data_IF_690035329290
#
_entry.id   IF_690035329290
#
_cell.length_a   1.000
_cell.length_b   1.000
_cell.length_c   1.000
_cell.angle_alpha   90.00
_cell.angle_beta   90.00
_cell.angle_gamma   90.00
#
_symmetry.space_group_name_H-M   'P 1'
#
loop_
_entity.id
_entity.type
_entity.pdbx_description
1 polymer ?
#
# COMPACT_ATOMS: atom_id res chain seq x y z
N UNK A 1 18.21 11.94 12.86
CA UNK A 1 16.87 11.67 12.68
C UNK A 1 15.82 10.60 11.91
N UNK A 2 15.44 9.89 12.76
CA UNK A 2 14.88 8.33 11.92
C UNK A 2 13.84 8.96 10.81
N UNK A 3 13.88 8.36 10.14
CA UNK A 3 13.56 8.33 8.07
C UNK A 3 12.62 6.92 7.60
N UNK A 4 11.15 7.24 7.11
CA UNK A 4 10.47 6.76 6.74
C UNK A 4 10.51 7.20 5.20
N UNK A 5 10.49 5.98 4.19
CA UNK A 5 10.32 6.15 2.72
C UNK A 5 8.80 5.72 2.61
N UNK A 6 7.97 6.54 2.10
CA UNK A 6 6.16 6.81 2.63
C UNK A 6 6.05 6.56 0.59
N UNK A 7 5.82 5.45 0.55
CA UNK A 7 5.15 4.78 -0.93
C UNK A 7 4.13 5.02 -0.95
N UNK A 8 4.00 6.10 -1.92
CA UNK A 8 1.86 5.99 -1.49
C UNK A 8 1.47 7.12 -2.52
N UNK A 9 0.07 7.26 -3.38
CA UNK A 9 0.06 8.33 -4.14
C UNK A 9 -0.38 9.76 -3.11
N UNK A 10 0.07 11.12 -3.93
CA UNK A 10 -0.46 12.37 -3.55
C UNK A 10 -1.63 12.66 -4.24
N UNK A 11 -2.70 13.10 -3.38
CA UNK A 11 -4.04 13.05 -3.33
C UNK A 11 -4.17 14.66 -2.94
N UNK A 12 -4.90 15.76 -4.01
CA UNK A 12 -4.55 17.21 -3.26
C UNK A 12 -5.78 17.23 -2.45
N UNK A 13 -7.30 16.71 -3.48
CA UNK A 13 -8.46 16.81 -2.16
C UNK A 13 -8.46 15.64 -1.36
N UNK A 14 -8.76 15.50 0.02
CA UNK A 14 -9.01 14.45 0.69
C UNK A 14 -7.52 14.26 1.71
N UNK A 15 -8.25 13.60 3.14
CA UNK A 15 -6.92 13.74 4.44
C UNK A 15 -6.17 12.12 3.89
N UNK A 16 -6.36 11.54 3.01
CA UNK A 16 -5.34 9.88 2.66
C UNK A 16 -4.24 9.77 2.12
N UNK A 17 -3.52 9.07 2.00
CA UNK A 17 -2.44 8.79 1.45
C UNK A 17 -0.94 9.40 1.87
N UNK A 18 -0.40 10.36 0.82
CA UNK A 18 0.66 10.91 1.63
C UNK A 18 0.30 12.44 2.16
N UNK A 19 -1.05 12.90 2.05
CA UNK A 19 -1.44 14.15 2.80
C UNK A 19 -1.85 13.82 4.19
N UNK A 20 -2.34 12.40 4.43
CA UNK A 20 -2.49 12.04 5.94
C UNK A 20 -0.84 11.41 6.70
N UNK A 21 -0.52 11.05 5.41
CA UNK A 21 0.59 10.49 6.59
C UNK A 21 1.85 11.29 6.51
N UNK A 22 2.46 12.40 5.69
CA UNK A 22 3.19 13.18 6.32
C UNK A 22 2.90 14.12 7.23
N UNK A 23 2.26 14.54 7.62
CA UNK A 23 1.77 15.49 8.71
C UNK A 23 2.08 14.68 10.16
N UNK A 24 1.11 12.89 10.06
CA UNK A 24 1.66 11.82 11.13
C UNK A 24 2.87 11.97 11.21
N UNK A 25 3.49 10.87 10.52
CA UNK A 25 5.37 10.52 10.55
C UNK A 25 5.98 11.96 10.95
N UNK A 26 5.40 13.32 10.82
CA UNK A 26 6.27 13.91 10.97
C UNK A 26 6.08 15.26 12.55
N UNK A 27 4.75 14.90 13.10
CA UNK A 27 4.29 15.08 14.17
C UNK A 27 4.80 14.03 15.21
N UNK A 28 5.14 12.78 14.72
CA UNK A 28 5.95 11.88 15.70
C UNK A 28 7.26 12.71 15.99
N UNK A 29 7.79 13.20 15.38
CA UNK A 29 9.90 13.60 14.74
C UNK A 29 10.10 12.74 14.18
N UNK A 30 9.19 12.11 12.96
CA UNK A 30 10.50 11.40 12.20
C UNK A 30 10.30 12.22 11.17
N UNK A 31 11.30 11.71 10.12
CA UNK A 31 11.28 12.62 8.73
C UNK A 31 10.42 11.61 7.60
N UNK A 32 9.41 12.09 7.36
CA UNK A 32 8.66 11.56 6.32
C UNK A 32 9.69 11.90 4.61
N UNK A 33 9.71 10.72 4.19
CA UNK A 33 10.43 10.59 2.24
C UNK A 33 9.41 10.18 1.29
N UNK A 34 8.78 11.54 1.12
CA UNK A 34 7.50 10.73 0.15
C UNK A 34 7.91 10.56 -1.44
N UNK A 35 8.20 9.31 -1.67
CA UNK A 35 7.83 8.45 -3.10
C UNK A 35 6.79 8.60 -3.94
N UNK A 36 6.59 9.58 -4.82
CA UNK A 36 4.98 9.13 -4.76
C UNK A 36 4.58 8.17 -6.01
N UNK A 37 3.43 7.48 -5.92
CA UNK A 37 3.13 6.70 -6.76
C UNK A 37 1.95 7.01 -8.14
N UNK A 38 1.41 7.74 -7.75
CA UNK A 38 0.61 8.57 -8.64
C UNK A 38 0.41 10.50 -8.38
N UNK A 39 0.23 11.16 -8.69
CA UNK A 39 -0.71 12.25 -7.93
C UNK A 39 -1.95 12.27 -8.89
N UNK A 40 -2.81 12.65 -7.96
CA UNK A 40 -3.94 13.09 -8.25
C UNK A 40 -4.88 14.39 -7.70
N UNK A 41 -5.47 15.04 -8.49
CA UNK A 41 -6.30 15.77 -7.45
C UNK A 41 -7.39 16.15 -6.61
N UNK A 42 -7.89 14.55 -6.74
CA UNK A 42 -8.54 14.16 -5.18
C UNK A 42 -8.70 12.71 -5.56
N UNK A 43 -8.86 12.20 -4.29
CA UNK A 43 -9.00 11.06 -3.62
C UNK A 43 -9.91 10.46 -4.90
N UNK A 44 -9.84 8.80 -5.21
CA UNK A 44 -10.39 8.09 -6.48
C UNK A 44 -11.92 7.86 -5.54
N UNK A 45 -12.31 7.76 -4.68
CA UNK A 45 -13.82 8.26 -3.76
C UNK A 45 -14.61 9.43 -4.43
N UNK A 46 -14.51 10.38 -5.25
CA UNK A 46 -15.05 11.24 -5.69
C UNK A 46 -15.54 10.91 -7.43
N UNK A 47 -16.41 11.65 -7.61
CA UNK A 47 -17.15 11.15 -8.98
C UNK A 47 -16.43 11.64 -10.06
N UNK A 48 -15.12 12.21 -9.59
CA UNK A 48 -14.38 12.72 -10.87
C UNK A 48 -12.74 12.76 -10.12
N UNK A 49 -11.62 12.89 -10.89
CA UNK A 49 -10.67 13.15 -10.37
C UNK A 49 -9.71 13.08 -11.73
N UNK A 50 -8.63 14.11 -11.66
CA UNK A 50 -7.33 13.74 -12.63
C UNK A 50 -6.71 12.79 -12.12
N UNK A 51 -5.74 12.27 -12.58
CA UNK A 51 -4.64 10.91 -12.59
C UNK A 51 -3.82 10.67 -13.08
N UNK A 52 -2.40 11.42 -12.65
CA UNK A 52 -1.05 11.62 -13.53
C UNK A 52 -0.31 10.23 -12.48
N UNK A 53 -0.02 8.83 -13.31
CA UNK A 53 0.44 7.67 -13.00
C UNK A 53 2.44 8.26 -12.94
N UNK A 54 2.61 8.04 -11.43
CA UNK A 54 4.33 7.84 -11.04
C UNK A 54 5.12 7.12 -11.55
N UNK A 55 4.61 6.22 -11.95
CA UNK A 55 5.36 4.69 -12.31
C UNK A 55 6.58 5.06 -13.02
N UNK A 56 6.78 5.18 -14.23
CA UNK A 56 8.00 6.06 -14.84
C UNK A 56 9.13 6.51 -14.26
N UNK A 57 8.68 7.26 -13.16
CA UNK A 57 9.25 8.68 -12.65
C UNK A 57 10.26 7.97 -11.32
N UNK A 58 8.98 6.83 -10.55
CA UNK A 58 9.82 6.45 -9.42
C UNK A 58 11.13 6.07 -9.26
N UNK A 59 11.43 5.65 -10.27
CA UNK A 59 13.17 5.30 -10.34
C UNK A 59 14.16 6.14 -10.62
N UNK A 60 14.17 7.71 -11.10
CA UNK A 60 14.44 7.88 -11.12
C UNK A 60 14.74 9.27 -9.67
N UNK A 61 13.61 9.20 -8.78
CA UNK A 61 13.85 9.41 -7.56
C UNK A 61 14.90 8.58 -6.70
N UNK A 62 14.38 7.28 -7.09
CA UNK A 62 15.46 6.28 -6.41
C UNK A 62 16.32 6.44 -6.62
N UNK A 63 17.10 6.92 -7.90
CA UNK A 63 18.77 6.90 -8.95
C UNK A 63 19.07 8.54 -7.89
N UNK A 64 18.09 9.20 -7.77
CA UNK A 64 18.82 10.65 -6.83
C UNK A 64 18.81 10.06 -5.32
N UNK A 65 18.28 9.23 -4.82
CA UNK A 65 18.20 8.99 -3.69
C UNK A 65 19.53 8.05 -3.22
N UNK A 66 19.61 7.38 -4.22
CA UNK A 66 21.04 6.49 -4.07
C UNK A 66 22.07 7.37 -4.15
N UNK A 67 22.66 8.21 -5.47
CA UNK A 67 23.34 8.94 -5.31
C UNK A 67 23.69 10.08 -3.87
N UNK A 68 23.05 10.06 -2.72
CA UNK A 68 22.96 10.97 -1.38
C UNK A 68 23.52 9.53 -0.62
N UNK A 69 23.40 8.89 -0.55
CA UNK A 69 23.57 7.94 0.21
C UNK A 69 22.24 7.63 1.09
N UNK A 70 20.86 7.89 0.62
CA UNK A 70 20.00 7.53 1.48
C UNK A 70 19.66 5.77 1.95
N UNK A 71 19.44 6.65 3.30
CA UNK A 71 19.09 4.79 4.18
C UNK A 71 18.15 5.07 5.04
N UNK A 72 16.83 4.47 4.78
CA UNK A 72 15.51 4.99 5.62
C UNK A 72 15.63 3.92 6.80
N UNK A 73 15.14 4.05 7.65
CA UNK A 73 14.79 3.32 9.15
C UNK A 73 13.34 2.48 8.69
N UNK A 74 12.45 3.18 7.61
CA UNK A 74 11.61 1.93 7.44
C UNK A 74 10.88 2.46 6.37
N UNK A 75 10.28 1.48 5.76
CA UNK A 75 9.09 1.65 4.52
C UNK A 75 7.72 1.64 4.96
N UNK A 76 7.08 2.39 4.54
CA UNK A 76 5.90 2.45 4.12
C UNK A 76 5.13 2.27 3.06
N UNK A 77 4.44 1.61 2.67
CA UNK A 77 3.75 1.52 1.30
C UNK A 77 2.19 1.51 1.37
N UNK A 78 1.36 2.35 0.71
CA UNK A 78 -0.21 2.02 0.65
C UNK A 78 -0.69 1.80 -0.68
N UNK A 79 -1.48 3.02 -1.17
CA UNK A 79 -1.72 2.96 -2.79
C UNK A 79 -1.22 2.40 -3.79
N UNK A 80 -1.10 1.58 -4.67
CA UNK A 80 -0.38 1.66 -5.49
C UNK A 80 -1.61 1.37 -6.82
N UNK A 81 -1.43 2.17 -8.12
CA UNK A 81 -2.13 2.16 -9.50
C UNK A 81 -1.42 1.01 -10.41
N UNK A 82 -0.71 0.47 -10.35
CA UNK A 82 -0.15 -0.08 -11.11
C UNK A 82 0.77 -1.86 -10.65
N UNK A 83 0.26 -2.87 -11.34
CA UNK A 83 0.75 -4.19 -10.76
C UNK A 83 3.00 -3.54 -11.02
N UNK A 84 2.89 -2.78 -11.74
CA UNK A 84 4.76 -2.70 -11.88
C UNK A 84 5.24 -1.90 -10.45
N UNK A 85 4.43 -1.08 -10.40
CA UNK A 85 5.00 -0.46 -9.07
C UNK A 85 5.53 -1.41 -7.60
N UNK A 86 5.07 -2.60 -7.49
CA UNK A 86 5.25 -3.41 -6.54
C UNK A 86 6.42 -3.90 -7.16
N UNK A 87 6.78 -4.05 -8.33
CA UNK A 87 8.27 -4.82 -8.88
C UNK A 87 9.39 -3.73 -8.05
N UNK A 88 8.97 -1.99 -8.82
CA UNK A 88 9.67 -0.78 -7.98
C UNK A 88 9.99 -0.93 -6.59
N UNK A 89 8.88 -1.02 -5.72
CA UNK A 89 8.67 -1.55 -4.57
C UNK A 89 9.79 -2.34 -3.91
N UNK A 90 10.06 -3.60 -4.52
CA UNK A 90 11.01 -4.87 -4.20
C UNK A 90 12.22 -4.02 -4.55
N UNK A 91 12.22 -3.43 -5.59
CA UNK A 91 13.43 -3.09 -6.30
C UNK A 91 14.13 -1.72 -5.07
N UNK A 92 13.59 -0.90 -4.75
CA UNK A 92 13.90 -0.27 -3.56
C UNK A 92 14.21 -0.94 -2.49
N UNK A 93 13.28 -2.11 -1.93
CA UNK A 93 13.78 -2.71 -0.51
C UNK A 93 15.08 -3.39 -1.04
N UNK A 94 15.30 -3.79 -2.11
CA UNK A 94 16.85 -4.92 -2.16
C UNK A 94 18.30 -3.77 -2.50
N UNK A 95 17.30 -2.23 -2.79
CA UNK A 95 18.65 -0.67 -2.74
C UNK A 95 18.83 -0.15 -1.48
N UNK A 96 17.54 -0.32 -0.40
CA UNK A 96 18.08 0.61 0.68
C UNK A 96 17.52 0.25 1.62
N UNK A 97 16.89 -0.84 2.14
CA UNK A 97 16.64 -1.42 3.29
C UNK A 97 17.87 -2.27 3.91
N UNK A 98 17.51 -2.78 4.88
CA UNK A 98 18.63 -3.33 5.68
C UNK A 98 18.16 -4.39 6.83
N UNK A 99 18.37 -4.88 7.13
CA UNK A 99 18.07 -6.43 8.31
C UNK A 99 17.17 -5.14 9.34
N UNK A 100 17.92 -4.12 9.74
CA UNK A 100 16.98 -3.36 10.98
C UNK A 100 16.20 -2.27 10.18
N UNK A 101 15.59 -2.20 8.82
CA UNK A 101 14.72 -1.51 8.45
C UNK A 101 13.45 -2.18 8.79
N UNK A 102 12.30 -1.61 8.85
CA UNK A 102 11.18 -2.05 9.18
C UNK A 102 10.25 -1.73 8.11
N UNK A 103 9.48 -2.20 7.22
CA UNK A 103 8.96 -2.64 6.33
C UNK A 103 7.11 -2.79 6.72
N UNK A 104 6.82 -1.88 6.69
CA UNK A 104 5.21 -1.30 6.46
C UNK A 104 4.23 -1.68 5.22
N UNK A 105 4.04 -2.79 4.90
CA UNK A 105 3.03 -2.84 3.93
C UNK A 105 1.43 -2.70 4.22
N UNK A 106 0.73 -1.55 3.33
CA UNK A 106 -0.90 -1.27 3.92
C UNK A 106 -1.31 -1.94 2.12
N UNK A 107 -2.60 -2.81 2.53
CA UNK A 107 -2.16 -3.38 0.79
C UNK A 107 -3.31 -3.59 0.21
N UNK A 108 -3.53 -1.92 0.11
CA UNK A 108 -4.85 -1.09 -0.42
C UNK A 108 -5.20 -1.91 -2.06
N UNK A 109 -6.02 -2.85 -1.52
CA UNK A 109 -6.88 -3.54 -2.76
C UNK A 109 -8.53 -3.37 -3.19
N UNK A 110 -9.05 -3.34 -1.88
CA UNK A 110 -10.51 -3.22 -1.75
C UNK A 110 -10.85 -3.19 -0.53
N UNK A 111 -12.78 -2.76 -0.25
CA UNK A 111 -13.01 -2.56 1.00
C UNK A 111 -14.28 -3.76 0.96
N UNK A 112 -14.73 -3.43 2.10
CA UNK A 112 -16.31 -4.49 2.37
C UNK A 112 -16.51 -5.00 1.20
N UNK A 113 -15.94 -6.18 0.97
CA UNK A 113 -16.39 -7.22 -0.01
C UNK A 113 -16.27 -6.49 -1.58
N UNK A 114 -15.55 -5.66 -1.98
CA UNK A 114 -15.73 -5.28 -3.15
C UNK A 114 -14.12 -4.61 -3.36
N UNK A 115 -13.85 -5.08 -4.74
CA UNK A 115 -12.30 -4.37 -4.86
C UNK A 115 -12.20 -3.09 -5.59
N UNK A 116 -11.11 -2.06 -5.53
CA UNK A 116 -11.10 -1.04 -5.91
C UNK A 116 -11.22 -1.13 -7.75
N UNK A 117 -11.19 0.09 -8.34
CA UNK A 117 -10.86 0.04 -9.84
C UNK A 117 -9.28 -0.20 -10.48
N UNK A 118 -8.80 -0.17 -9.05
CA UNK A 118 -6.89 -0.07 -9.58
C UNK A 118 -6.30 -1.53 -9.58
N UNK A 119 -7.44 -2.42 -8.79
CA UNK A 119 -7.34 -3.73 -8.57
C UNK A 119 -7.37 -4.66 -9.93
N UNK A 120 -6.24 -5.75 -9.73
CA UNK A 120 -6.20 -6.67 -10.86
C UNK A 120 -5.81 -7.95 -9.84
N UNK A 121 -5.88 -8.97 -10.83
CA UNK A 121 -5.32 -10.56 -10.07
C UNK A 121 -3.67 -10.11 -10.09
N UNK A 122 -3.33 -9.52 -11.09
CA UNK A 122 -1.95 -9.48 -11.59
C UNK A 122 -1.15 -8.61 -10.39
N UNK A 123 -1.95 -7.20 -10.08
CA UNK A 123 -1.28 -6.81 -8.63
C UNK A 123 -1.80 -7.65 -7.31
N UNK A 124 -2.51 -8.16 -7.41
CA UNK A 124 -3.23 -9.22 -6.10
C UNK A 124 -1.93 -10.29 -5.90
N UNK A 125 -1.40 -10.93 -6.81
CA UNK A 125 -0.48 -11.89 -7.19
C UNK A 125 0.81 -11.02 -6.59
N UNK A 126 1.20 -10.11 -7.14
CA UNK A 126 2.72 -9.32 -6.61
C UNK A 126 2.35 -9.12 -5.39
N UNK A 127 1.29 -8.58 -5.03
CA UNK A 127 1.23 -7.99 -3.43
C UNK A 127 1.46 -8.90 -2.40
N UNK A 128 1.18 -10.18 -3.11
CA UNK A 128 1.34 -11.36 -2.30
C UNK A 128 2.98 -11.95 -1.94
N UNK A 129 3.58 -11.27 -3.20
CA UNK A 129 5.09 -11.35 -3.02
C UNK A 129 5.71 -10.01 -1.83
N UNK A 130 5.44 -8.54 -2.04
CA UNK A 130 5.82 -7.93 -1.53
C UNK A 130 5.29 -7.74 -0.13
N UNK A 131 3.80 -8.56 0.51
CA UNK A 131 3.65 -8.31 1.99
C UNK A 131 4.30 -9.99 2.15
N UNK A 132 5.62 -10.74 1.80
CA UNK A 132 6.25 -11.86 2.54
C UNK A 132 7.96 -10.92 2.97
N UNK A 133 8.42 -9.65 2.21
CA UNK A 133 9.10 -9.09 2.56
C UNK A 133 8.95 -7.99 4.01
N UNK A 134 7.42 -7.28 4.30
CA UNK A 134 6.94 -7.13 5.37
C UNK A 134 7.42 -7.64 6.72
N UNK A 135 7.56 -6.61 7.51
CA UNK A 135 7.79 -6.55 9.28
C UNK A 135 6.13 -6.62 9.20
N UNK A 136 5.19 -5.53 9.17
CA UNK A 136 3.86 -5.19 9.17
C UNK A 136 3.01 -5.36 7.99
N UNK A 137 1.95 -5.95 7.91
CA UNK A 137 0.94 -5.63 7.08
C UNK A 137 -0.50 -5.59 7.64
N UNK A 138 -1.17 -4.45 6.96
CA UNK A 138 -2.55 -3.97 7.66
C UNK A 138 -3.80 -3.77 6.39
N UNK A 139 -3.96 -5.29 6.35
CA UNK A 139 -4.96 -5.57 5.69
C UNK A 139 -6.21 -5.59 6.32
N UNK A 140 -7.49 -4.87 6.06
CA UNK A 140 -8.39 -4.92 5.74
C UNK A 140 -9.28 -6.63 5.58
N UNK A 141 -10.28 -6.97 6.49
CA UNK A 141 -11.08 -8.21 6.25
C UNK A 141 -10.93 -8.75 4.43
N UNK A 142 -11.22 -7.49 3.61
CA UNK A 142 -11.67 -7.78 1.86
C UNK A 142 -10.17 -7.80 1.49
N UNK A 143 -9.12 -7.54 1.75
CA UNK A 143 -7.64 -7.88 1.34
C UNK A 143 -7.24 -8.87 1.99
N UNK A 144 -7.18 -9.58 3.49
CA UNK A 144 -6.63 -10.86 3.89
C UNK A 144 -7.23 -11.44 3.07
N UNK A 145 -8.59 -11.50 2.83
CA UNK A 145 -9.36 -12.74 1.54
C UNK A 145 -9.06 -12.57 0.09
N UNK A 146 -8.46 -11.44 -0.73
CA UNK A 146 -8.09 -11.70 -1.46
C UNK A 146 -6.87 -11.66 -2.06
N UNK A 147 -5.80 -11.72 -0.93
CA UNK A 147 -4.68 -11.83 -0.24
C UNK A 147 -4.46 -13.64 -0.36
N UNK A 148 -5.32 -14.43 0.59
CA UNK A 148 -5.69 -15.60 0.58
C UNK A 148 -5.94 -16.57 -0.73
N UNK A 149 -7.28 -16.06 -1.20
CA UNK A 149 -8.19 -16.64 -2.00
C UNK A 149 -8.38 -16.27 -3.52
N UNK A 150 -7.51 -15.20 -3.80
CA UNK A 150 -8.24 -14.06 -4.69
C UNK A 150 -9.58 -13.60 -4.70
N UNK A 151 -10.08 -12.58 -5.77
CA UNK A 151 -11.20 -12.11 -5.77
C UNK A 151 -12.38 -12.89 -6.00
N UNK A 152 -12.48 -14.42 -6.38
CA UNK A 152 -13.65 -14.95 -6.69
C UNK A 152 -13.55 -15.78 -5.27
N UNK A 153 -12.94 -16.17 -4.81
CA UNK A 153 -12.66 -16.43 -3.24
C UNK A 153 -13.13 -15.60 -2.43
N UNK A 154 -12.53 -14.81 -2.29
CA UNK A 154 -12.83 -13.58 -1.23
C UNK A 154 -14.28 -13.02 -1.35
N UNK A 155 -14.77 -13.19 -2.48
CA UNK A 155 -16.11 -13.20 -3.03
C UNK A 155 -17.26 -14.18 -2.09
N UNK A 156 -17.03 -15.38 -2.78
CA UNK A 156 -17.44 -16.28 -2.12
C UNK A 156 -17.69 -16.78 -0.67
N UNK A 157 -16.80 -16.16 -0.08
CA UNK A 157 -16.00 -16.18 1.61
C UNK A 157 -16.59 -14.79 2.07
N UNK A 158 -16.83 -14.41 1.53
CA UNK A 158 -17.51 -12.47 2.25
C UNK A 158 -19.48 -13.40 2.20
N UNK A 159 -19.69 -13.87 1.73
CA UNK A 159 -20.97 -14.36 1.50
C UNK A 159 -21.24 -15.45 2.89
N UNK A 160 -20.22 -16.73 2.82
CA UNK A 160 -20.42 -17.69 3.57
C UNK A 160 -20.36 -16.05 4.90
N UNK A 161 -19.38 -15.61 5.09
CA UNK A 161 -19.19 -14.73 6.54
C UNK A 161 -20.52 -13.59 7.04
N UNK A 162 -21.56 -13.71 5.89
CA UNK A 162 -22.41 -12.67 5.77
C UNK A 162 -23.57 -13.44 6.54
N UNK A 163 -23.99 -14.93 6.09
CA UNK A 163 -24.68 -15.86 6.58
C UNK A 163 -24.66 -16.27 7.79
N UNK A 164 -23.23 -16.24 8.50
CA UNK A 164 -22.72 -16.67 9.89
C UNK A 164 -23.32 -15.68 11.29
N UNK A 165 -24.01 -16.80 12.44
CA UNK A 165 -24.08 -15.88 13.39
C UNK A 165 -22.81 -15.37 14.32
N UNK A 166 -23.09 -14.28 14.81
CA UNK A 166 -22.12 -13.48 15.17
C UNK A 166 -21.39 -14.12 15.99
N UNK A 167 -21.53 -15.12 16.75
CA UNK A 167 -20.93 -16.01 17.70
C UNK A 167 -19.94 -16.78 17.08
N UNK A 168 -20.23 -17.15 15.43
CA UNK A 168 -19.44 -17.76 14.84
C UNK A 168 -18.24 -17.54 14.07
N UNK A 169 -18.81 -15.65 13.49
CA UNK A 169 -18.35 -14.86 12.96
C UNK A 169 -17.03 -14.71 13.85
N UNK A 170 -17.06 -14.50 14.95
CA UNK A 170 -15.75 -13.85 16.04
C UNK A 170 -14.86 -15.16 16.22
N UNK A 171 -15.25 -16.41 15.86
CA UNK A 171 -14.12 -17.49 16.25
C UNK A 171 -13.24 -18.20 14.66
N UNK A 172 -14.14 -17.86 13.35
CA UNK A 172 -13.13 -17.51 12.05
C UNK A 172 -12.42 -16.13 11.77
N UNK A 173 -12.12 -15.20 12.82
CA UNK A 173 -11.51 -14.02 12.48
C UNK A 173 -10.17 -14.02 13.59
N UNK A 174 -10.43 -14.88 14.34
CA UNK A 174 -9.80 -15.14 15.60
C UNK A 174 -8.41 -15.84 14.70
#
# INVERSE_FOLDING_TARGET
MKKIAVIHDLSGLGKCSLTAAIPVISAMGVQACPLPTAILSNQTGYGSYFWDDYTDRMELIMDEWKKTGFTPDGVYTGFLGDARQVDLILKFVDMFCTEGTHILVDTVMGDRGETYKTYSETLCEKMRTLVREATVITPNLTEALLLLYGEEGMKERMKELSDMEETQLLKEIE
#
